data_IF_453947109002
#
_entry.id   IF_453947109002
#
_cell.length_a   1.000
_cell.length_b   1.000
_cell.length_c   1.000
_cell.angle_alpha   90.00
_cell.angle_beta   90.00
_cell.angle_gamma   90.00
#
_symmetry.space_group_name_H-M   'P 1'
#
loop_
_entity.id
_entity.type
_entity.pdbx_description
1 polymer ?
#
# COMPACT_ATOMS: atom_id res chain seq x y z
N UNK A 1 -13.25 5.86 10.82
CA UNK A 1 -12.73 5.62 9.61
C UNK A 1 -10.97 5.95 8.94
N UNK A 2 -10.61 6.00 9.62
CA UNK A 2 -8.77 6.54 9.85
C UNK A 2 -8.21 6.03 8.25
N UNK A 3 -7.85 6.69 7.24
CA UNK A 3 -7.17 6.45 6.26
C UNK A 3 -7.59 5.27 5.69
N UNK A 4 -8.91 5.13 5.97
CA UNK A 4 -9.58 3.65 4.32
C UNK A 4 -9.21 2.63 5.27
N UNK A 5 -8.76 2.56 6.71
CA UNK A 5 -8.73 1.42 7.16
C UNK A 5 -10.16 1.76 8.47
N UNK A 6 -10.65 0.47 8.67
CA UNK A 6 -12.04 0.67 9.71
C UNK A 6 -11.69 -0.35 10.42
N UNK A 7 -12.10 -0.31 11.86
CA UNK A 7 -12.42 -1.28 12.63
C UNK A 7 -13.65 -2.28 12.70
N UNK A 8 -13.75 -3.29 13.07
CA UNK A 8 -15.11 -4.61 12.51
C UNK A 8 -14.90 -5.01 13.62
N UNK A 9 -16.76 -5.76 13.73
CA UNK A 9 -16.61 -7.05 14.34
C UNK A 9 -17.15 -7.92 13.20
N UNK A 10 -16.40 -8.78 12.96
CA UNK A 10 -16.18 -10.06 11.53
C UNK A 10 -16.78 -11.45 12.47
N UNK A 11 -18.07 -12.25 12.27
CA UNK A 11 -17.81 -13.54 13.14
C UNK A 11 -16.66 -14.31 12.53
N UNK A 12 -16.64 -14.99 13.50
CA UNK A 12 -15.99 -16.00 13.73
C UNK A 12 -13.81 -15.51 13.65
N UNK A 13 -14.25 -13.86 13.76
CA UNK A 13 -12.79 -13.03 14.31
C UNK A 13 -12.94 -12.17 15.35
N UNK A 14 -11.66 -12.03 16.22
CA UNK A 14 -11.82 -10.80 17.26
C UNK A 14 -12.48 -9.61 16.87
N UNK A 15 -13.39 -8.98 18.11
CA UNK A 15 -13.71 -7.89 18.07
C UNK A 15 -12.64 -6.68 17.66
N UNK A 16 -12.43 -6.10 16.92
CA UNK A 16 -11.58 -4.84 16.79
C UNK A 16 -10.73 -5.24 15.71
N UNK A 17 -11.27 -6.15 14.85
CA UNK A 17 -10.51 -6.65 13.17
C UNK A 17 -10.30 -5.10 12.74
N UNK A 18 -9.05 -4.74 11.86
CA UNK A 18 -8.66 -3.75 11.02
C UNK A 18 -8.86 -3.96 9.92
N UNK A 19 -9.55 -4.28 8.63
CA UNK A 19 -10.20 -3.93 7.39
C UNK A 19 -9.60 -2.96 6.46
N UNK A 20 -9.37 -3.04 5.27
CA UNK A 20 -9.39 -2.32 4.23
C UNK A 20 -9.92 -2.78 2.73
N UNK A 21 -10.52 -1.57 2.50
CA UNK A 21 -10.54 -2.04 0.51
C UNK A 21 -9.14 -1.62 -0.21
N UNK A 22 -8.71 -1.29 0.16
CA UNK A 22 -7.10 -0.12 0.00
C UNK A 22 -5.94 -1.08 0.01
N UNK A 23 -6.39 -1.89 -1.00
CA UNK A 23 -4.83 -2.91 -0.87
C UNK A 23 -4.52 -3.20 -2.54
N UNK A 24 -3.63 -3.22 -3.23
CA UNK A 24 -3.05 -3.52 -4.40
C UNK A 24 -3.88 -5.00 -4.49
N UNK A 25 -3.78 -5.65 -5.53
CA UNK A 25 -3.81 -6.51 -6.51
C UNK A 25 -2.28 -6.92 -6.38
N UNK A 26 -1.73 -8.45 -6.49
CA UNK A 26 -0.90 -8.43 -6.54
C UNK A 26 -0.48 -9.47 -8.29
N UNK A 27 0.16 -8.88 -8.89
CA UNK A 27 0.63 -9.77 -10.21
C UNK A 27 0.73 -10.96 -9.88
N UNK A 28 0.16 -12.24 -10.86
CA UNK A 28 0.69 -13.71 -11.22
C UNK A 28 0.34 -13.92 -12.91
N UNK A 29 1.67 -13.96 -13.20
CA UNK A 29 1.52 -14.67 -14.38
C UNK A 29 1.31 -15.71 -14.49
N UNK A 30 0.49 -15.95 -15.84
CA UNK A 30 -0.38 -17.14 -16.42
C UNK A 30 -0.18 -17.94 -17.86
N UNK A 31 -0.13 -19.46 -17.96
CA UNK A 31 -0.13 -19.58 -19.45
C UNK A 31 -1.28 -19.59 -20.09
N UNK A 32 -0.82 -20.12 -21.02
CA UNK A 32 -1.96 -20.03 -22.06
C UNK A 32 -3.38 -20.96 -21.72
N UNK A 33 -3.11 -21.72 -21.07
CA UNK A 33 -4.32 -22.60 -20.37
C UNK A 33 -4.75 -21.73 -18.87
N UNK A 34 -4.23 -20.94 -18.32
CA UNK A 34 -5.09 -20.25 -17.22
C UNK A 34 -4.08 -20.53 -16.06
N UNK A 35 -2.74 -21.36 -15.83
CA UNK A 35 -1.96 -22.03 -14.95
C UNK A 35 -1.31 -21.24 -14.27
N UNK A 36 -0.99 -21.29 -13.27
CA UNK A 36 0.45 -19.76 -12.30
C UNK A 36 1.27 -20.61 -13.11
N UNK A 37 2.38 -19.36 -13.29
CA UNK A 37 3.27 -19.72 -13.70
C UNK A 37 5.19 -19.49 -13.37
N UNK A 38 6.06 -19.33 -13.16
CA UNK A 38 7.08 -18.55 -12.81
C UNK A 38 7.66 -17.06 -13.74
N UNK A 39 7.29 -15.91 -12.82
CA UNK A 39 7.99 -14.71 -13.49
C UNK A 39 8.58 -14.25 -12.63
N UNK A 40 9.66 -13.44 -13.00
CA UNK A 40 10.39 -12.40 -12.08
C UNK A 40 9.21 -11.54 -11.64
N UNK A 41 8.35 -10.95 -12.04
CA UNK A 41 7.21 -9.89 -11.45
C UNK A 41 5.99 -10.44 -11.14
N UNK A 42 6.22 -12.31 -10.85
CA UNK A 42 5.06 -12.32 -9.52
C UNK A 42 5.46 -11.42 -8.31
N UNK A 43 4.15 -10.82 -8.01
CA UNK A 43 4.05 -10.56 -6.60
C UNK A 43 4.30 -8.94 -6.62
N UNK A 44 4.81 -8.55 -8.02
CA UNK A 44 4.97 -6.84 -7.67
C UNK A 44 3.17 -6.22 -8.04
N UNK A 45 2.92 -5.07 -7.64
CA UNK A 45 1.29 -4.20 -7.76
C UNK A 45 1.03 -4.49 -8.74
N UNK A 46 -0.69 -4.62 -9.23
CA UNK A 46 -1.01 -4.53 -10.51
C UNK A 46 -1.37 -3.31 -10.48
N UNK A 47 -1.09 -3.08 -12.29
CA UNK A 47 -1.31 -1.31 -12.50
C UNK A 47 -2.94 -0.84 -13.24
N UNK A 48 -3.53 0.11 -12.98
CA UNK A 48 -4.67 0.39 -13.39
C UNK A 48 -4.03 1.91 -14.36
N UNK A 49 -4.61 1.58 -15.13
CA UNK A 49 -4.82 3.42 -15.84
C UNK A 49 -5.77 4.06 -14.97
N UNK A 50 -5.56 5.70 -14.97
CA UNK A 50 -6.65 6.46 -14.71
C UNK A 50 -7.18 6.93 -16.28
N UNK A 51 -8.63 7.45 -15.86
CA UNK A 51 -9.45 8.08 -16.83
C UNK A 51 -8.59 8.60 -18.14
N UNK A 52 -7.25 9.50 -17.52
CA UNK A 52 -6.61 9.85 -18.50
C UNK A 52 -5.79 9.31 -19.77
N UNK A 53 -5.86 7.91 -19.71
CA UNK A 53 -5.16 6.96 -20.09
C UNK A 53 -3.64 7.00 -20.23
N UNK A 54 -3.02 8.00 -19.96
CA UNK A 54 -1.89 7.66 -19.68
C UNK A 54 -1.07 8.03 -18.03
N UNK A 55 -1.93 8.36 -16.89
CA UNK A 55 -1.20 7.69 -15.74
C UNK A 55 -1.89 6.02 -14.78
N UNK A 56 -0.90 5.53 -14.51
CA UNK A 56 -1.05 4.23 -13.96
C UNK A 56 -0.89 4.86 -12.59
N UNK A 57 -1.57 3.59 -12.11
CA UNK A 57 -1.37 3.72 -10.50
C UNK A 57 -2.10 2.29 -9.82
N UNK A 58 -1.67 2.17 -8.72
CA UNK A 58 -1.99 0.72 -7.98
C UNK A 58 -3.28 0.11 -7.60
N UNK A 59 -3.87 -0.83 -8.58
CA UNK A 59 -5.25 -1.05 -8.98
C UNK A 59 -5.98 -1.71 -7.30
N UNK A 60 -7.10 -0.95 -7.15
CA UNK A 60 -7.22 -0.75 -5.87
C UNK A 60 -8.27 -2.52 -5.93
N UNK A 61 -8.40 -3.47 -4.71
CA UNK A 61 -9.22 -4.26 -4.65
C UNK A 61 -10.61 -3.45 -4.09
N UNK A 62 -11.54 -4.73 -4.54
CA UNK A 62 -12.90 -3.83 -4.07
C UNK A 62 -13.42 -5.16 -3.06
N UNK A 63 -12.65 -5.74 -2.73
CA UNK A 63 -12.35 -7.22 -1.53
C UNK A 63 -11.82 -6.42 -0.39
N UNK A 64 -12.81 -6.31 0.87
CA UNK A 64 -12.03 -5.98 2.27
C UNK A 64 -11.04 -7.34 2.47
N UNK A 65 -10.54 -6.75 2.96
CA UNK A 65 -9.16 -7.40 3.44
C UNK A 65 -8.78 -7.12 4.89
N UNK A 66 -8.37 -8.32 5.65
CA UNK A 66 -7.85 -7.97 7.28
C UNK A 66 -6.68 -7.48 7.13
N UNK A 67 -6.04 -6.43 7.91
CA UNK A 67 -4.82 -6.10 7.73
C UNK A 67 -4.30 -5.86 9.62
N UNK A 68 -4.74 -6.14 10.14
CA UNK A 68 -4.19 -6.37 11.52
C UNK A 68 -5.64 -6.38 12.64
N UNK A 69 -5.36 -6.27 14.06
CA UNK A 69 -6.41 -6.48 15.39
C UNK A 69 -5.42 -5.83 15.81
N UNK A 70 -6.83 -4.70 16.62
CA UNK A 70 -6.22 -3.54 17.81
C UNK A 70 -6.10 -4.49 19.16
N UNK A 71 -6.54 -5.14 19.52
CA UNK A 71 -6.54 -6.24 20.44
C UNK A 71 -5.25 -6.80 21.24
N UNK A 72 -4.54 -6.82 21.87
CA UNK A 72 -2.93 -7.25 22.35
C UNK A 72 -3.28 -8.41 22.44
N UNK A 73 -2.52 -9.24 21.95
CA UNK A 73 -2.39 -10.99 22.48
C UNK A 73 -2.24 -11.18 23.22
N UNK A 74 -1.54 -10.31 24.52
CA UNK A 74 -1.03 -10.78 25.93
C UNK A 74 -0.75 -9.32 26.56
N UNK A 75 -1.68 -9.54 27.70
CA UNK A 75 -1.57 -8.27 28.79
C UNK A 75 -1.52 -9.17 30.07
N UNK A 76 -0.61 -8.42 30.87
CA UNK A 76 0.14 -9.21 32.07
C UNK A 76 0.67 -8.01 32.91
N UNK A 77 0.40 -8.06 34.13
CA UNK A 77 0.73 -7.00 35.12
C UNK A 77 1.57 -8.34 36.14
N UNK A 78 2.94 -7.23 36.93
CA UNK A 78 3.12 -7.82 37.75
C UNK A 78 3.60 -6.90 38.85
N UNK A 79 3.21 -7.06 40.47
CA UNK A 79 3.39 -5.84 41.20
C UNK A 79 4.67 -6.88 42.11
N UNK A 80 5.50 -6.27 42.70
CA UNK A 80 6.01 -7.17 43.85
C UNK A 80 6.62 -5.65 45.01
N UNK A 81 6.31 -6.13 46.27
CA UNK A 81 6.48 -5.15 47.39
C UNK A 81 7.88 -5.48 48.52
N UNK A 82 8.66 -5.15 48.05
CA UNK A 82 9.82 -5.17 49.42
C UNK A 82 9.82 -5.09 50.30
N UNK A 83 9.69 -5.02 51.62
CA UNK A 83 10.19 -4.11 52.93
C UNK A 83 11.01 -4.21 53.71
N UNK A 84 11.60 -3.83 54.00
CA UNK A 84 12.92 -3.96 54.84
C UNK A 84 13.04 -2.91 55.88
N UNK A 85 12.84 -3.07 56.87
CA UNK A 85 13.07 -2.10 57.87
C UNK A 85 11.82 -0.44 58.36
N UNK A 86 12.39 0.59 57.73
CA UNK A 86 11.42 1.49 57.21
C UNK A 86 11.20 2.01 55.71
N UNK A 87 12.24 1.09 55.38
CA UNK A 87 11.94 1.30 54.08
C UNK A 87 11.16 0.25 52.96
N UNK A 88 10.19 0.76 52.22
CA UNK A 88 9.51 0.14 51.42
C UNK A 88 9.69 0.20 49.67
N UNK A 89 9.87 -0.57 48.96
CA UNK A 89 10.17 -0.82 47.78
C UNK A 89 9.25 -1.28 46.80
N UNK A 90 8.09 -0.67 45.95
CA UNK A 90 7.23 -1.49 45.07
C UNK A 90 7.36 -1.17 43.72
N UNK A 91 7.42 -2.43 43.45
CA UNK A 91 7.95 -2.12 41.87
C UNK A 91 6.74 -2.88 41.04
N UNK A 92 6.59 -2.05 39.91
CA UNK A 92 5.46 -2.82 39.16
C UNK A 92 5.98 -2.91 37.66
N UNK A 93 5.31 -4.24 37.42
CA UNK A 93 5.80 -4.11 35.89
C UNK A 93 4.46 -4.80 34.73
N UNK A 94 4.56 -3.69 34.25
CA UNK A 94 2.75 -3.61 33.15
C UNK A 94 3.61 -4.26 31.83
N UNK A 95 2.73 -5.19 31.26
CA UNK A 95 2.94 -5.95 29.95
C UNK A 95 2.27 -5.84 28.68
N UNK A 96 2.31 -5.57 27.89
CA UNK A 96 1.43 -5.40 26.40
C UNK A 96 1.98 -5.83 25.07
N UNK A 97 1.54 -7.06 24.86
CA UNK A 97 2.27 -7.24 23.56
C UNK A 97 1.26 -7.76 22.62
N UNK A 98 1.85 -7.34 21.26
CA UNK A 98 0.70 -7.35 20.17
C UNK A 98 -0.41 -6.38 19.73
N UNK A 99 -1.09 -6.03 19.31
CA UNK A 99 -2.40 -4.96 18.81
C UNK A 99 -1.38 -4.47 17.81
N UNK A 100 -2.39 -4.03 16.78
CA UNK A 100 -1.71 -3.10 15.56
C UNK A 100 -2.92 -1.79 15.97
N UNK A 101 -2.42 -0.67 15.39
CA UNK A 101 -3.00 0.47 15.37
C UNK A 101 -2.62 0.94 13.84
N UNK A 102 -3.02 1.81 13.55
CA UNK A 102 -2.99 2.87 12.08
C UNK A 102 -2.35 3.84 12.50
N UNK A 103 -1.11 4.30 11.64
CA UNK A 103 -0.49 5.39 11.77
C UNK A 103 -0.66 6.53 10.89
N UNK A 104 -1.60 6.97 10.99
CA UNK A 104 -2.43 8.22 9.84
C UNK A 104 -1.52 9.64 9.81
N UNK A 105 -0.61 9.76 10.53
CA UNK A 105 0.32 10.64 10.13
C UNK A 105 1.53 10.83 9.55
N UNK A 106 1.66 9.11 9.49
CA UNK A 106 2.50 8.95 8.62
C UNK A 106 1.89 8.26 6.92
N UNK A 107 0.73 7.90 7.15
CA UNK A 107 0.31 7.83 5.83
C UNK A 107 -0.51 9.46 4.97
N UNK A 108 -0.48 10.34 5.62
CA UNK A 108 -0.80 11.95 5.63
C UNK A 108 0.30 11.89 4.56
N UNK A 109 1.86 12.59 5.99
CA UNK A 109 2.60 12.71 5.40
C UNK A 109 3.27 12.37 4.01
N UNK A 110 3.21 10.99 3.75
CA UNK A 110 3.25 10.29 2.42
C UNK A 110 2.29 10.53 1.15
N UNK A 111 1.14 10.83 1.94
CA UNK A 111 0.22 11.68 0.85
C UNK A 111 0.41 12.72 0.25
N UNK A 112 0.96 14.13 1.30
CA UNK A 112 1.48 15.65 0.68
C UNK A 112 2.48 15.07 0.45
N UNK A 113 3.70 14.29 0.02
CA UNK A 113 5.03 14.37 -0.08
C UNK A 113 6.39 15.11 0.90
N UNK A 114 5.24 15.08 2.11
CA UNK A 114 6.30 15.76 3.22
C UNK A 114 7.29 14.85 3.80
N UNK A 115 7.52 13.47 3.50
CA UNK A 115 8.47 12.04 4.06
C UNK A 115 8.95 12.48 3.32
N UNK A 116 11.06 11.87 3.80
CA UNK A 116 12.05 11.73 3.18
C UNK A 116 11.91 10.67 2.13
N UNK A 117 10.73 9.50 2.23
CA UNK A 117 10.81 8.63 1.82
C UNK A 117 9.68 8.46 0.19
N UNK A 118 9.09 10.03 0.38
CA UNK A 118 8.61 10.08 -1.32
C UNK A 118 8.88 11.07 -2.52
N UNK A 119 10.71 11.02 -1.73
CA UNK A 119 11.95 11.73 -2.61
C UNK A 119 11.88 10.75 -3.93
N UNK A 120 11.65 9.72 -4.02
CA UNK A 120 12.32 8.64 -4.87
C UNK A 120 11.01 8.84 -6.01
N UNK A 121 11.59 8.70 -6.92
CA UNK A 121 10.80 8.78 -8.18
C UNK A 121 10.19 10.48 -7.99
N UNK A 122 10.05 10.81 -7.35
CA UNK A 122 9.17 12.46 -7.19
C UNK A 122 9.62 13.29 -8.77
N UNK A 123 10.50 13.20 -9.05
CA UNK A 123 10.99 14.17 -10.33
C UNK A 123 12.46 13.52 -11.76
N UNK A 124 12.62 13.56 -12.22
CA UNK A 124 13.80 13.50 -12.84
C UNK A 124 14.62 12.64 -12.31
N UNK A 125 15.44 14.10 -11.28
CA UNK A 125 16.35 14.13 -10.75
C UNK A 125 16.46 12.78 -9.66
N UNK A 126 15.58 12.24 -8.95
CA UNK A 126 15.20 11.66 -8.34
C UNK A 126 14.20 10.16 -8.86
N UNK A 127 14.64 9.91 -10.58
CA UNK A 127 14.43 8.61 -11.12
C UNK A 127 12.76 8.39 -11.33
N UNK A 128 12.38 9.76 -11.39
CA UNK A 128 10.93 10.06 -12.14
C UNK A 128 11.00 10.66 -13.63
N UNK A 129 10.07 11.17 -13.81
CA UNK A 129 10.31 11.74 -15.54
C UNK A 129 9.62 13.57 -15.75
N UNK A 130 10.46 13.66 -16.56
CA UNK A 130 9.76 15.09 -16.97
C UNK A 130 8.80 14.97 -17.83
N UNK A 131 7.64 15.57 -17.90
CA UNK A 131 6.85 15.80 -18.90
C UNK A 131 6.02 17.35 -19.50
N UNK A 132 5.65 17.04 -20.45
CA UNK A 132 4.46 18.19 -21.15
C UNK A 132 3.24 18.29 -21.13
N UNK A 133 2.55 18.81 -20.46
CA UNK A 133 0.78 18.73 -20.60
C UNK A 133 0.58 19.05 -22.05
N UNK A 134 -0.07 17.77 -22.06
CA UNK A 134 -1.10 18.27 -23.69
C UNK A 134 -2.49 19.53 -23.16
N UNK A 135 -2.74 20.04 -22.50
CA UNK A 135 -3.46 20.74 -22.02
C UNK A 135 -3.24 22.15 -22.36
N UNK A 136 -2.16 22.44 -21.80
CA UNK A 136 -1.28 23.87 -21.79
C UNK A 136 0.09 23.89 -22.41
N UNK A 137 0.28 23.17 -22.91
CA UNK A 137 1.80 23.25 -23.30
C UNK A 137 3.09 23.17 -22.42
N UNK A 138 2.68 23.45 -20.81
CA UNK A 138 3.94 23.77 -19.76
C UNK A 138 4.22 22.11 -19.52
N UNK A 139 5.71 22.33 -19.45
CA UNK A 139 6.48 21.02 -18.95
C UNK A 139 6.64 21.06 -17.81
N UNK A 140 6.92 19.97 -16.65
CA UNK A 140 6.34 19.65 -15.56
C UNK A 140 7.70 18.76 -15.18
N UNK A 141 8.05 18.54 -14.16
CA UNK A 141 9.31 17.87 -13.79
C UNK A 141 8.73 17.07 -12.48
N UNK A 142 7.93 16.69 -12.63
CA UNK A 142 7.05 15.84 -11.17
C UNK A 142 6.30 14.74 -11.91
N UNK A 143 6.52 13.67 -12.72
CA UNK A 143 6.24 13.12 -13.36
C UNK A 143 6.95 11.40 -12.37
N UNK A 144 5.62 10.42 -11.74
CA UNK A 144 6.45 9.46 -10.86
C UNK A 144 6.19 8.02 -11.78
N UNK A 145 7.42 7.54 -12.05
CA UNK A 145 6.94 6.43 -12.51
C UNK A 145 6.38 5.24 -11.55
N UNK A 146 5.34 4.25 -11.70
CA UNK A 146 4.47 3.26 -10.63
C UNK A 146 5.38 2.24 -10.82
N UNK A 147 6.02 1.27 -9.83
CA UNK A 147 6.28 0.24 -9.91
C UNK A 147 4.90 -0.60 -9.98
N UNK A 148 5.19 -1.63 -11.09
CA UNK A 148 3.95 -2.60 -11.05
C UNK A 148 3.68 -3.08 -12.02
N UNK A 149 2.68 -3.71 -12.88
CA UNK A 149 2.49 -4.40 -14.02
C UNK A 149 1.03 -4.38 -14.02
N UNK A 150 1.11 -4.00 -15.47
CA UNK A 150 -0.59 -4.17 -16.30
C UNK A 150 -1.36 -5.57 -15.61
N UNK A 151 -2.82 -5.57 -15.39
CA UNK A 151 -3.47 -6.49 -15.61
C UNK A 151 -3.40 -6.87 -17.12
N UNK A 152 -4.10 -8.06 -17.36
CA UNK A 152 -4.12 -9.21 -18.26
C UNK A 152 -5.57 -8.11 -19.32
N UNK A 153 -5.37 -8.08 -20.38
CA UNK A 153 -6.66 -7.03 -21.19
C UNK A 153 -6.49 -6.02 -20.81
N UNK A 154 -5.72 -5.35 -19.78
CA UNK A 154 -5.15 -3.69 -20.37
C UNK A 154 -4.63 -3.07 -21.52
N UNK A 155 -5.52 -2.03 -21.94
CA UNK A 155 -5.06 -1.53 -23.31
C UNK A 155 -4.75 -0.12 -23.49
N UNK A 156 -3.24 0.54 -24.36
CA UNK A 156 -3.36 1.96 -24.08
C UNK A 156 -4.46 2.52 -25.44
N UNK A 157 -4.51 3.43 -25.71
CA UNK A 157 -5.03 3.89 -27.03
C UNK A 157 -3.63 4.70 -27.69
N UNK A 158 -3.04 4.10 -28.81
CA UNK A 158 -1.90 5.51 -29.53
C UNK A 158 -2.15 6.52 -29.98
N UNK A 159 -1.63 7.25 -29.80
CA UNK A 159 -1.97 8.85 -31.01
C UNK A 159 -2.92 8.42 -32.25
N UNK A 160 -2.55 7.46 -32.65
CA UNK A 160 -2.93 6.94 -34.20
C UNK A 160 -4.44 6.47 -34.22
N UNK A 161 -4.78 6.29 -32.22
CA UNK A 161 -6.24 5.49 -32.35
C UNK A 161 -6.28 4.19 -32.48
N UNK A 162 -5.08 3.74 -32.46
CA UNK A 162 -4.92 2.04 -31.94
C UNK A 162 -5.02 1.54 -31.07
N UNK A 163 -5.56 0.74 -30.74
CA UNK A 163 -5.30 0.16 -28.95
C UNK A 163 -4.25 -1.18 -29.13
N UNK A 164 -3.04 -0.65 -27.77
CA UNK A 164 -2.03 -1.89 -28.20
C UNK A 164 -2.32 -2.77 -26.57
N UNK A 165 -2.44 -3.63 -26.50
CA UNK A 165 -2.59 -4.79 -25.33
C UNK A 165 -1.17 -4.42 -24.27
N UNK A 166 -1.07 -4.15 -22.76
CA UNK A 166 -0.01 -3.83 -22.04
C UNK A 166 -0.10 -4.78 -21.13
N UNK A 167 -0.98 -5.88 -20.95
CA UNK A 167 -1.24 -6.76 -19.95
C UNK A 167 0.48 -7.51 -19.89
N UNK A 168 0.54 -7.50 -18.67
CA UNK A 168 2.39 -8.89 -18.39
C UNK A 168 2.55 -7.48 -18.22
N UNK A 169 3.23 -5.93 -18.99
CA UNK A 169 3.83 -5.48 -18.79
C UNK A 169 4.12 -4.57 -17.67
N UNK A 170 5.35 -3.95 -17.38
CA UNK A 170 5.55 -2.74 -16.34
C UNK A 170 5.49 -1.87 -17.29
N UNK A 171 5.54 -0.23 -16.49
CA UNK A 171 4.57 1.06 -16.84
C UNK A 171 5.94 1.73 -17.60
N UNK A 172 7.00 1.37 -17.45
CA UNK A 172 7.93 1.60 -18.43
C UNK A 172 8.54 0.67 -19.67
N UNK A 173 7.75 -1.00 -19.92
CA UNK A 173 7.58 -1.71 -20.66
C UNK A 173 6.09 -1.22 -21.98
N UNK A 174 5.29 -0.23 -21.41
CA UNK A 174 4.05 -0.23 -22.06
C UNK A 174 4.23 1.51 -22.70
#
# INVERSE_FOLDING_TARGET
>A
DIAEISTWAVVGKSYGTLRTQIHSTTYQAKDANGNNITDPKNGMPVLAWRSDGRTAFPARSNQWQDVGDINAKFRGGWINTFTYKNVSLNVMIDTKIGGDFVMASYRFGTHTGALANTLAGRDASHGGISWTSKYNGVSYDDGIIPVGVFASGQTITQPDGSNVDVGGLTYQQA
#
